data_IF_111845631923
#
_entry.id   IF_111845631923
#
_cell.length_a   1.000
_cell.length_b   1.000
_cell.length_c   1.000
_cell.angle_alpha   90.00
_cell.angle_beta   90.00
_cell.angle_gamma   90.00
#
_symmetry.space_group_name_H-M   'P 1'
#
loop_
_entity.id
_entity.type
_entity.pdbx_description
1 polymer ?
#
# COMPACT_ATOMS: atom_id res chain seq x y z
N UNK A 1 -17.27 -20.77 -10.83
CA UNK A 1 -16.53 -21.35 -10.52
C UNK A 1 -15.42 -20.44 -9.69
N UNK A 2 -14.75 -19.97 -9.15
CA UNK A 2 -13.82 -18.63 -8.84
C UNK A 2 -12.98 -18.77 -10.03
N UNK A 3 -13.33 -17.46 -10.59
CA UNK A 3 -12.72 -16.72 -11.35
C UNK A 3 -10.94 -16.67 -11.25
N UNK A 4 -10.35 -17.63 -11.18
CA UNK A 4 -9.29 -17.70 -10.93
C UNK A 4 -7.73 -16.30 -11.79
N UNK A 5 -8.62 -15.43 -11.42
CA UNK A 5 -7.98 -13.95 -12.14
C UNK A 5 -6.18 -13.52 -12.19
N UNK A 6 -6.18 -14.09 -10.45
CA UNK A 6 -5.24 -13.81 -10.32
C UNK A 6 -3.98 -15.67 -10.36
N UNK A 7 -4.53 -16.21 -10.88
CA UNK A 7 -3.76 -17.70 -10.92
C UNK A 7 -1.98 -17.57 -11.26
N UNK A 8 -1.25 -18.09 -10.27
CA UNK A 8 0.09 -17.96 -10.39
C UNK A 8 0.71 -16.55 -10.57
N UNK A 9 -0.24 -15.38 -10.00
CA UNK A 9 0.27 -14.43 -9.95
C UNK A 9 0.97 -13.80 -8.30
N UNK A 10 2.20 -13.50 -8.36
CA UNK A 10 2.95 -13.09 -7.17
C UNK A 10 2.95 -11.67 -6.61
N UNK A 11 3.14 -11.35 -5.40
CA UNK A 11 2.91 -10.15 -5.01
C UNK A 11 3.66 -9.75 -3.63
N UNK A 12 3.20 -8.35 -3.51
CA UNK A 12 3.46 -7.91 -1.66
C UNK A 12 2.30 -7.12 -1.04
N UNK A 13 1.56 -7.37 -0.14
CA UNK A 13 0.87 -6.51 0.14
C UNK A 13 1.11 -5.76 1.76
N UNK A 14 1.03 -4.53 1.81
CA UNK A 14 1.62 -3.70 2.94
C UNK A 14 0.29 -3.66 3.74
N UNK A 15 -0.01 -3.34 4.89
CA UNK A 15 -0.44 -2.61 5.58
C UNK A 15 -1.74 -2.92 6.46
N UNK A 16 -1.63 -4.81 6.10
CA UNK A 16 -2.89 -5.41 6.44
C UNK A 16 -2.49 -5.52 8.31
N UNK A 17 -3.17 -4.99 9.06
CA UNK A 17 -3.46 -4.68 10.69
C UNK A 17 -4.48 -5.71 11.18
N UNK A 18 -5.33 -5.44 10.91
CA UNK A 18 -6.95 -6.85 11.01
C UNK A 18 -7.81 -6.44 10.38
N UNK A 19 -8.77 -7.48 10.54
CA UNK A 19 -10.11 -7.76 9.45
C UNK A 19 -10.93 -7.05 8.99
N UNK A 20 -10.63 -5.80 9.68
CA UNK A 20 -11.14 -4.10 8.78
C UNK A 20 -10.32 -3.37 8.27
N UNK A 21 -9.24 -3.47 8.28
CA UNK A 21 -8.31 -3.01 7.15
C UNK A 21 -8.17 -3.31 5.73
N UNK A 22 -8.57 -2.76 4.65
CA UNK A 22 -8.69 -2.27 3.07
C UNK A 22 -7.36 -3.76 2.54
N UNK A 23 -6.16 -3.71 3.37
CA UNK A 23 -5.36 -4.36 2.54
C UNK A 23 -5.69 -5.96 3.22
N UNK A 24 -6.24 -5.92 4.32
CA UNK A 24 -6.85 -7.59 4.57
C UNK A 24 -7.85 -8.03 3.89
N UNK A 25 -8.76 -7.42 3.21
CA UNK A 25 -9.51 -7.48 2.31
C UNK A 25 -9.40 -7.65 1.07
N UNK A 26 -8.53 -6.97 0.46
CA UNK A 26 -7.42 -7.11 -0.27
C UNK A 26 -6.82 -8.33 -0.62
N UNK A 27 -5.89 -8.67 0.52
CA UNK A 27 -5.20 -10.23 0.38
C UNK A 27 -6.61 -11.27 0.84
N UNK A 28 -7.48 -11.42 1.15
CA UNK A 28 -8.63 -12.37 1.08
C UNK A 28 -8.98 -12.67 -0.05
N UNK A 29 -9.05 -11.54 -0.55
CA UNK A 29 -9.84 -11.33 -2.31
C UNK A 29 -9.02 -12.03 -3.52
N UNK A 30 -7.05 -11.25 -2.98
CA UNK A 30 -5.92 -11.89 -4.04
C UNK A 30 -6.10 -13.66 -3.66
N UNK A 31 -6.04 -13.66 -2.63
CA UNK A 31 -6.16 -15.57 -1.83
C UNK A 31 -7.23 -16.44 -3.19
N UNK A 32 -8.58 -15.44 -2.55
CA UNK A 32 -9.83 -16.20 -3.64
C UNK A 32 -9.68 -16.51 -5.27
N UNK A 33 -8.99 -15.67 -5.46
CA UNK A 33 -8.16 -15.75 -6.87
C UNK A 33 -7.37 -16.48 -7.68
N UNK A 34 -6.73 -17.05 -6.81
CA UNK A 34 -5.60 -17.85 -6.76
C UNK A 34 -4.10 -17.14 -6.64
N UNK A 35 -3.98 -15.47 -6.33
CA UNK A 35 -2.74 -14.85 -6.05
C UNK A 35 -1.67 -15.53 -5.12
N UNK A 36 -0.98 -15.49 -4.93
CA UNK A 36 -0.03 -15.99 -3.91
C UNK A 36 0.47 -14.74 -3.53
N UNK A 37 1.08 -14.62 -2.06
CA UNK A 37 1.95 -12.31 -1.73
C UNK A 37 2.33 -13.03 -0.37
N UNK A 38 3.59 -11.97 -0.09
CA UNK A 38 4.07 -12.07 1.00
C UNK A 38 3.34 -10.96 1.53
N UNK A 39 2.96 -10.61 3.02
CA UNK A 39 2.25 -10.13 4.16
C UNK A 39 3.18 -9.00 4.27
N UNK A 40 3.24 -7.40 4.52
CA UNK A 40 4.30 -6.89 5.63
C UNK A 40 3.62 -6.00 5.95
N UNK A 41 4.12 -5.51 7.26
CA UNK A 41 3.83 -3.68 7.88
C UNK A 41 4.88 -3.82 8.57
N UNK A 42 4.83 -2.30 9.25
CA UNK A 42 5.74 -1.83 10.56
C UNK A 42 6.25 -3.57 11.61
N UNK A 43 7.30 -3.72 12.17
CA UNK A 43 7.67 -4.69 13.13
C UNK A 43 6.27 -4.51 14.55
N UNK A 44 6.24 -3.44 14.64
CA UNK A 44 5.27 -3.00 16.00
C UNK A 44 3.75 -3.07 15.41
N UNK A 45 3.67 -3.29 14.60
CA UNK A 45 2.28 -3.43 13.46
C UNK A 45 1.48 -4.96 13.82
N UNK A 46 3.21 -5.60 13.25
CA UNK A 46 2.97 -6.93 13.49
C UNK A 46 2.77 -7.59 14.71
N UNK A 47 3.91 -7.10 15.58
CA UNK A 47 3.50 -7.40 17.27
C UNK A 47 2.10 -7.32 17.89
N UNK A 48 1.67 -6.13 16.94
CA UNK A 48 0.43 -5.61 17.62
C UNK A 48 -1.42 -6.17 17.11
N UNK A 49 -0.71 -6.36 15.92
CA UNK A 49 -2.19 -6.89 14.72
C UNK A 49 -2.46 -8.12 14.86
N UNK A 50 -3.17 -8.82 13.91
CA UNK A 50 -3.15 -9.87 13.79
C UNK A 50 -3.20 -10.56 12.28
N UNK A 51 -2.09 -10.14 11.79
CA UNK A 51 -1.40 -10.59 10.07
C UNK A 51 -1.31 -11.90 10.58
N UNK A 52 -0.94 -12.39 11.39
CA UNK A 52 -0.12 -13.77 11.68
C UNK A 52 -1.60 -14.81 11.38
N UNK A 53 -2.87 -14.33 11.82
CA UNK A 53 -3.81 -14.85 11.11
C UNK A 53 -4.22 -14.95 10.14
N UNK A 54 -4.13 -13.88 9.05
CA UNK A 54 -4.09 -13.98 8.18
C UNK A 54 -3.18 -14.76 7.22
N UNK A 55 -1.98 -14.44 7.59
CA UNK A 55 -0.74 -15.27 6.47
C UNK A 55 -1.24 -16.72 6.63
N UNK A 56 -2.03 -17.25 7.80
CA UNK A 56 -2.33 -18.82 7.93
C UNK A 56 -3.45 -18.89 7.15
N UNK A 57 -4.65 -18.20 6.87
CA UNK A 57 -5.65 -18.29 5.76
C UNK A 57 -5.53 -18.20 4.72
N UNK A 58 -4.66 -17.42 3.88
CA UNK A 58 -3.87 -17.44 2.77
C UNK A 58 -3.19 -18.07 2.36
N UNK A 59 -2.65 -18.45 3.80
CA UNK A 59 -1.12 -19.53 3.02
C UNK A 59 -0.19 -18.72 2.72
N UNK A 60 0.06 -17.52 3.22
CA UNK A 60 1.18 -16.89 3.12
C UNK A 60 2.55 -16.12 4.02
N UNK A 61 3.29 -15.99 3.93
CA UNK A 61 4.89 -15.87 4.80
C UNK A 61 4.37 -14.29 5.27
N UNK A 62 4.76 -13.88 6.73
CA UNK A 62 4.92 -12.06 7.16
C UNK A 62 6.60 -12.40 7.06
N UNK A 63 6.76 -11.07 6.43
CA UNK A 63 7.94 -10.51 6.30
C UNK A 63 8.05 -9.32 7.02
N UNK A 64 8.36 -8.86 8.34
CA UNK A 64 8.28 -6.64 8.85
C UNK A 64 8.98 -6.40 8.01
N UNK A 65 8.84 -4.99 8.14
CA UNK A 65 9.41 -4.29 7.19
C UNK A 65 9.19 -2.99 7.82
N UNK A 66 9.68 -2.04 8.02
CA UNK A 66 9.54 -0.69 8.20
C UNK A 66 9.61 0.21 6.82
N UNK A 67 8.46 0.44 6.22
CA UNK A 67 8.81 1.39 5.13
C UNK A 67 9.22 2.75 4.98
N UNK A 68 9.89 3.37 5.95
CA UNK A 68 10.40 4.35 6.19
C UNK A 68 11.72 3.63 5.96
N UNK A 69 12.43 2.35 6.14
CA UNK A 69 14.23 2.17 5.97
C UNK A 69 13.87 1.87 4.61
N UNK A 70 14.97 2.04 4.34
CA UNK A 70 15.33 1.54 3.15
C UNK A 70 16.18 0.00 2.78
N UNK A 71 17.09 -0.37 4.29
CA UNK A 71 17.50 -1.55 4.31
C UNK A 71 16.17 -2.21 4.59
N UNK A 72 15.36 -2.36 5.24
CA UNK A 72 14.10 -3.05 5.70
C UNK A 72 13.49 -3.15 4.28
N UNK A 73 13.08 -2.24 3.03
CA UNK A 73 12.69 -2.13 1.97
C UNK A 73 13.80 -3.24 1.41
N UNK A 74 14.53 -3.11 1.19
CA UNK A 74 15.71 -3.96 0.26
C UNK A 74 15.98 -5.69 0.85
N UNK A 75 15.57 -6.00 2.15
CA UNK A 75 15.28 -7.31 3.05
C UNK A 75 14.39 -7.65 2.56
N UNK A 76 12.99 -6.73 2.58
CA UNK A 76 11.63 -7.39 2.24
C UNK A 76 11.39 -7.79 0.67
N UNK A 77 12.17 -7.30 -0.30
CA UNK A 77 12.16 -7.69 -1.55
C UNK A 77 13.15 -8.61 -1.44
N UNK A 78 14.65 -9.07 -1.07
CA UNK A 78 15.06 -10.06 -1.42
C UNK A 78 14.83 -11.49 -0.97
N UNK A 79 13.57 -11.36 0.44
CA UNK A 79 13.21 -12.40 1.03
C UNK A 79 11.81 -12.63 -0.15
N UNK A 80 11.24 -11.58 -0.49
CA UNK A 80 9.99 -11.86 -1.33
C UNK A 80 10.63 -13.05 -2.23
N UNK A 81 11.66 -12.36 -3.24
CA UNK A 81 12.21 -12.57 -4.46
C UNK A 81 12.71 -13.96 -4.15
N UNK A 82 13.21 -14.31 -3.27
CA UNK A 82 13.42 -15.95 -2.71
C UNK A 82 12.67 -17.06 -2.49
N UNK A 83 11.65 -16.54 -1.52
CA UNK A 83 10.29 -17.13 -1.29
C UNK A 83 9.74 -17.72 -2.76
N UNK A 84 9.66 -16.62 -3.72
CA UNK A 84 8.98 -16.96 -4.90
C UNK A 84 9.55 -17.37 -6.08
N UNK A 85 11.42 -17.57 -5.76
CA UNK A 85 12.18 -18.19 -6.78
C UNK A 85 12.13 -17.02 -8.10
N UNK A 86 11.74 -15.84 -7.78
CA UNK A 86 11.68 -15.33 -9.28
C UNK A 86 11.20 -13.53 -8.81
N UNK A 87 10.57 -12.91 -9.80
CA UNK A 87 10.57 -11.65 -9.40
C UNK A 87 8.67 -11.77 -8.79
N UNK A 88 8.44 -10.61 -9.08
CA UNK A 88 6.71 -10.59 -8.72
C UNK A 88 5.67 -9.44 -9.50
N UNK A 89 4.56 -9.95 -9.32
CA UNK A 89 3.40 -9.43 -10.89
C UNK A 89 2.38 -8.55 -10.09
N UNK A 90 2.44 -8.37 -8.78
CA UNK A 90 1.92 -6.80 -7.96
C UNK A 90 2.20 -6.73 -6.97
N UNK A 91 2.02 -5.40 -6.66
CA UNK A 91 2.24 -4.65 -5.30
C UNK A 91 1.00 -3.89 -4.82
N UNK A 92 0.80 -4.32 -3.54
CA UNK A 92 0.12 -3.00 -2.45
C UNK A 92 0.49 -2.49 -1.98
N UNK A 93 0.20 -0.71 -1.70
CA UNK A 93 1.12 0.14 -0.96
C UNK A 93 -0.31 0.39 0.35
N UNK A 94 -0.32 0.13 0.77
CA UNK A 94 -1.91 0.22 2.03
C UNK A 94 -1.62 0.90 3.39
N UNK A 95 -0.17 1.96 3.44
CA UNK A 95 0.14 3.04 4.33
C UNK A 95 -0.38 4.25 4.42
N UNK A 96 -0.82 4.56 5.83
CA UNK A 96 -1.09 6.00 6.17
C UNK A 96 -1.45 6.23 7.65
N UNK A 97 -0.27 7.21 8.10
CA UNK A 97 -0.63 7.51 9.67
C UNK A 97 -0.50 9.32 9.05
N UNK A 98 -0.86 9.88 9.78
CA UNK A 98 -1.12 11.36 10.17
C UNK A 98 -1.71 11.42 12.12
N UNK A 99 -0.56 12.38 13.07
CA UNK A 99 -0.59 12.44 14.04
C UNK A 99 -1.60 13.63 14.01
N UNK A 100 -1.56 14.14 13.28
CA UNK A 100 -2.50 15.78 13.39
C UNK A 100 -3.40 15.67 13.68
N UNK A 101 -4.19 14.55 12.23
CA UNK A 101 -5.57 14.13 12.12
C UNK A 101 -6.05 13.24 13.31
N UNK A 102 -5.21 12.09 13.85
CA UNK A 102 -4.90 11.56 15.55
C UNK A 102 -5.58 12.77 16.72
N UNK A 103 -4.89 13.65 16.42
CA UNK A 103 -5.56 14.72 18.05
C UNK A 103 -6.10 15.89 17.13
N UNK A 104 -6.95 15.67 16.02
CA UNK A 104 -8.07 16.95 15.87
C UNK A 104 -6.96 17.91 15.68
N UNK A 105 -5.95 17.97 14.95
CA UNK A 105 -5.45 19.40 14.97
C UNK A 105 -5.69 20.02 13.69
N UNK A 106 -6.36 21.70 13.61
CA UNK A 106 -6.83 22.24 12.67
C UNK A 106 -5.52 22.71 11.73
N UNK A 107 -6.40 22.35 10.28
CA UNK A 107 -5.27 22.77 8.66
C UNK A 107 -4.20 23.43 9.31
N UNK A 108 -4.56 24.99 9.77
CA UNK A 108 -3.96 25.83 10.01
C UNK A 108 -2.82 26.22 11.35
N UNK A 109 -3.29 25.02 12.37
CA UNK A 109 -2.15 24.77 13.43
C UNK A 109 -1.57 23.59 13.51
N UNK A 110 -0.91 23.22 12.27
CA UNK A 110 -0.19 21.44 12.36
C UNK A 110 0.91 21.75 13.12
N UNK A 111 1.06 20.38 13.78
CA UNK A 111 2.80 20.37 14.31
C UNK A 111 3.39 20.17 13.31
N UNK A 112 4.44 20.68 12.97
CA UNK A 112 5.20 20.41 11.55
C UNK A 112 6.28 18.97 11.75
N UNK A 113 7.01 18.93 13.35
CA UNK A 113 7.10 17.35 13.44
C UNK A 113 6.68 16.16 13.35
N UNK A 114 4.57 16.41 13.66
CA UNK A 114 4.16 15.54 12.95
C UNK A 114 3.53 15.18 11.76
N UNK A 115 3.55 16.45 11.06
CA UNK A 115 3.75 16.46 9.61
C UNK A 115 4.57 15.59 8.69
N UNK A 116 6.21 15.92 9.16
CA UNK A 116 7.38 15.08 8.83
C UNK A 116 7.30 13.97 8.76
N UNK A 117 6.97 13.11 9.98
CA UNK A 117 6.67 11.97 10.39
C UNK A 117 5.75 11.46 9.55
N UNK A 118 4.34 11.95 9.62
CA UNK A 118 3.71 11.53 8.55
C UNK A 118 3.17 11.47 7.55
N UNK A 119 4.31 12.64 6.69
CA UNK A 119 4.80 12.49 5.30
C UNK A 119 5.59 11.32 5.14
N UNK A 120 6.71 11.04 6.16
CA UNK A 120 7.77 10.12 5.74
C UNK A 120 7.40 8.44 5.51
N UNK A 121 6.15 8.55 6.43
CA UNK A 121 5.47 7.00 6.48
C UNK A 121 4.68 7.27 5.51
N UNK A 122 3.48 8.07 5.41
CA UNK A 122 2.57 7.60 4.57
C UNK A 122 2.34 7.98 2.92
N UNK A 123 3.71 8.96 2.45
CA UNK A 123 4.03 9.29 1.08
C UNK A 123 5.41 9.23 0.79
N UNK A 124 6.66 9.35 1.30
CA UNK A 124 8.01 9.23 1.41
C UNK A 124 8.24 7.72 0.88
N UNK A 125 7.69 6.45 2.42
CA UNK A 125 7.64 5.44 2.15
C UNK A 125 7.45 5.14 0.55
N UNK A 126 6.33 5.15 -0.07
CA UNK A 126 6.04 4.73 -1.69
C UNK A 126 6.95 5.41 -2.20
N UNK A 127 7.54 6.43 -2.41
CA UNK A 127 8.77 6.46 -3.38
C UNK A 127 10.15 5.85 -2.71
N UNK A 128 10.36 5.29 -1.69
CA UNK A 128 11.51 4.36 -1.36
C UNK A 128 11.28 3.11 -1.99
N UNK A 129 10.06 2.54 -1.99
CA UNK A 129 8.98 1.14 -1.86
C UNK A 129 9.81 1.50 -3.90
N UNK A 130 8.68 2.25 -4.56
CA UNK A 130 8.75 2.35 -6.04
C UNK A 130 10.70 2.31 -6.39
N UNK A 131 11.62 3.03 -6.03
CA UNK A 131 13.20 3.21 -5.85
C UNK A 131 13.58 1.31 -6.18
N UNK A 132 13.12 0.96 -4.21
CA UNK A 132 14.04 -0.41 -4.65
C UNK A 132 13.29 -1.54 -5.35
N UNK A 133 11.82 -1.59 -6.08
CA UNK A 133 11.34 -2.47 -7.25
C UNK A 133 12.17 -1.94 -8.15
N UNK A 134 12.65 -0.63 -8.48
CA UNK A 134 12.86 -1.03 -10.12
C UNK A 134 14.32 -0.81 -9.90
N UNK A 135 15.33 -0.82 -8.82
CA UNK A 135 16.43 -1.05 -9.16
C UNK A 135 16.84 -2.49 -8.91
N UNK A 136 16.03 -2.99 -8.36
CA UNK A 136 16.31 -4.30 -8.08
C UNK A 136 16.00 -4.85 -8.78
N UNK A 137 14.97 -4.77 -9.60
CA UNK A 137 14.36 -5.43 -11.08
C UNK A 137 13.28 -6.26 -10.63
N UNK A 138 12.49 -5.56 -9.60
CA UNK A 138 11.75 -6.66 -8.68
C UNK A 138 10.49 -7.08 -9.57
N UNK A 139 10.03 -6.24 -10.47
CA UNK A 139 9.00 -6.53 -10.99
C UNK A 139 8.82 -7.24 -12.02
N UNK A 140 7.88 -8.51 -12.88
CA UNK A 140 7.49 -9.04 -13.83
C UNK A 140 6.72 -7.84 -15.51
N UNK A 141 7.42 -8.15 -15.75
CA UNK A 141 7.11 -7.34 -17.41
C UNK A 141 5.04 -7.57 -17.07
N UNK A 142 4.62 -6.18 -16.88
CA UNK A 142 3.01 -6.22 -17.58
C UNK A 142 2.40 -6.51 -15.91
N UNK A 143 3.48 -6.53 -14.86
CA UNK A 143 3.16 -6.41 -13.57
C UNK A 143 2.14 -4.74 -13.17
N UNK A 144 1.46 -4.68 -11.70
CA UNK A 144 0.79 -4.23 -11.53
C UNK A 144 1.00 -3.61 -10.34
N UNK A 145 1.25 -2.38 -9.81
CA UNK A 145 1.75 -1.85 -8.53
C UNK A 145 0.40 -0.73 -7.96
N UNK A 146 -0.43 -0.68 -7.08
CA UNK A 146 -1.42 0.03 -6.68
C UNK A 146 -0.88 0.62 -5.23
N UNK A 147 -1.15 2.34 -5.21
CA UNK A 147 -1.31 2.56 -4.14
C UNK A 147 -2.42 2.70 -3.52
N UNK A 148 -2.70 3.18 -1.88
CA UNK A 148 -4.07 3.77 -1.60
C UNK A 148 -3.84 5.48 -1.42
N UNK A 149 -4.64 6.14 -2.45
CA UNK A 149 -4.70 7.32 -2.57
C UNK A 149 -6.33 8.01 -1.87
N UNK A 150 -6.72 8.94 -1.71
CA UNK A 150 -8.16 9.61 -1.34
C UNK A 150 -8.29 10.48 -2.56
N UNK A 151 -9.62 11.25 -2.83
CA UNK A 151 -9.88 11.91 -3.17
C UNK A 151 -9.91 13.35 -2.84
N UNK A 152 -9.30 13.66 -1.42
CA UNK A 152 -8.56 14.44 -0.58
C UNK A 152 -7.08 14.91 -1.02
N UNK A 153 -6.65 13.93 -1.46
CA UNK A 153 -5.60 14.41 -3.24
C UNK A 153 -5.84 15.75 -4.11
N UNK A 154 -7.06 15.65 -4.04
CA UNK A 154 -7.76 16.84 -5.48
C UNK A 154 -8.45 17.74 -4.56
N UNK A 155 -9.19 17.70 -3.35
CA UNK A 155 -10.26 18.22 -3.10
C UNK A 155 -9.85 18.93 -1.52
N UNK A 156 -10.69 19.44 -1.04
CA UNK A 156 -10.69 19.89 0.42
C UNK A 156 -11.89 19.04 1.19
N UNK A 157 -10.88 18.38 1.96
CA UNK A 157 -11.84 17.44 3.47
C UNK A 157 -11.02 18.27 4.65
N UNK A 158 -11.68 19.67 5.54
CA UNK A 158 -11.22 20.02 6.31
C UNK A 158 -10.43 18.68 7.32
N UNK A 159 -11.37 18.01 7.64
CA UNK A 159 -10.91 16.97 8.88
C UNK A 159 -9.70 16.12 8.46
N UNK A 160 -9.24 16.19 7.24
CA UNK A 160 -8.21 15.27 6.50
C UNK A 160 -6.69 15.43 6.44
N UNK A 161 -6.90 17.40 7.10
CA UNK A 161 -5.73 17.58 7.45
C UNK A 161 -4.00 17.22 6.28
N UNK A 162 -3.09 17.02 6.67
CA UNK A 162 -1.91 17.00 6.55
C UNK A 162 -2.10 15.41 5.75
N UNK A 163 -2.90 14.95 5.48
CA UNK A 163 -3.26 13.51 4.72
C UNK A 163 -3.28 13.54 3.95
N UNK A 164 -4.10 14.78 3.20
CA UNK A 164 -4.38 15.15 2.18
C UNK A 164 -3.22 15.65 1.24
N UNK A 165 -2.61 16.53 1.87
CA UNK A 165 -1.24 16.61 1.36
C UNK A 165 0.04 15.66 0.89
N UNK A 166 -0.19 14.69 1.66
CA UNK A 166 0.73 13.13 1.45
C UNK A 166 0.20 12.33 0.51
N UNK A 167 -1.16 12.65 0.28
CA UNK A 167 -1.71 11.72 -0.47
C UNK A 167 -1.67 11.98 -2.17
N UNK A 168 -1.76 13.78 -1.70
CA UNK A 168 -1.26 14.94 -3.31
C UNK A 168 0.19 14.23 -3.70
N UNK A 169 1.07 14.40 -2.89
CA UNK A 169 2.59 13.65 -3.24
C UNK A 169 2.50 12.18 -3.51
N UNK A 170 2.09 11.22 -3.29
CA UNK A 170 1.86 9.87 -3.21
C UNK A 170 0.95 9.74 -4.88
N UNK A 171 0.02 10.57 -5.06
CA UNK A 171 -0.26 10.39 -6.64
C UNK A 171 0.70 11.17 -7.64
N UNK A 172 1.63 12.12 -7.11
CA UNK A 172 3.07 12.93 -7.84
C UNK A 172 3.83 11.42 -8.17
N UNK A 173 4.05 10.61 -7.13
CA UNK A 173 5.09 9.72 -6.96
C UNK A 173 4.87 8.57 -8.22
N UNK A 174 3.14 8.22 -7.88
CA UNK A 174 2.67 7.16 -8.91
C UNK A 174 2.67 7.42 -10.13
N UNK A 175 2.42 8.60 -10.80
CA UNK A 175 2.82 9.18 -12.04
C UNK A 175 3.93 9.51 -12.70
N UNK A 176 5.03 9.79 -11.81
CA UNK A 176 5.95 10.07 -12.13
C UNK A 176 7.15 8.16 -12.29
N UNK A 177 7.06 7.32 -11.53
CA UNK A 177 7.22 6.11 -11.52
C UNK A 177 6.03 5.19 -12.50
N UNK A 178 5.42 5.65 -12.85
CA UNK A 178 4.59 4.76 -13.95
C UNK A 178 5.03 5.41 -15.46
N UNK A 179 5.71 6.55 -15.96
CA UNK A 179 6.39 6.55 -16.38
C UNK A 179 7.56 5.84 -16.63
N UNK A 180 8.09 5.74 -15.66
CA UNK A 180 9.80 4.95 -16.29
C UNK A 180 9.63 3.72 -15.99
N UNK A 181 8.43 3.25 -15.20
CA UNK A 181 8.09 1.47 -14.92
C UNK A 181 7.16 1.11 -16.43
N UNK A 182 6.47 1.99 -16.64
CA UNK A 182 5.59 1.62 -18.02
C UNK A 182 6.52 1.80 -19.41
N UNK A 183 7.51 2.84 -19.42
CA UNK A 183 8.01 3.09 -20.32
C UNK A 183 9.27 1.39 -20.69
N UNK A 184 9.70 1.40 -19.81
CA UNK A 184 11.14 0.42 -19.82
C UNK A 184 10.50 -1.01 -18.81
N UNK A 185 10.00 -1.51 -18.45
CA UNK A 185 9.26 -2.63 -17.92
C UNK A 185 7.88 -2.94 -17.82
N UNK A 186 7.15 -1.69 -18.57
CA UNK A 186 5.76 -2.41 -18.94
C UNK A 186 4.50 -2.69 -17.62
N UNK A 187 5.16 -2.28 -16.37
CA UNK A 187 4.64 -2.45 -15.29
C UNK A 187 3.60 -1.14 -15.09
N UNK A 188 2.51 -1.12 -14.83
CA UNK A 188 1.54 -0.05 -14.59
C UNK A 188 1.96 0.20 -13.37
N UNK A 189 1.32 1.85 -12.82
CA UNK A 189 1.50 2.31 -11.60
C UNK A 189 0.11 3.19 -11.61
N UNK A 190 -0.49 2.47 -10.48
CA UNK A 190 -2.02 3.13 -10.26
C UNK A 190 -2.40 3.68 -8.81
N UNK A 191 -3.07 4.58 -8.57
CA UNK A 191 -3.91 4.89 -7.13
C UNK A 191 -4.99 4.64 -7.24
N UNK A 192 -5.73 4.68 -6.07
CA UNK A 192 -6.90 3.87 -6.24
C UNK A 192 -7.33 4.64 -4.57
N UNK A 193 -8.67 6.07 -5.17
CA UNK A 193 -8.94 6.37 -3.86
C UNK A 193 -10.28 5.94 -3.44
N UNK A 194 -10.03 4.59 -2.64
CA UNK A 194 -11.18 3.97 -1.68
C UNK A 194 -11.61 5.12 -1.00
N UNK A 195 -12.86 4.93 -0.93
CA UNK A 195 -14.18 5.42 0.07
C UNK A 195 -14.30 4.48 1.34
N UNK A 196 -14.18 4.83 2.51
CA UNK A 196 -14.03 4.28 3.54
C UNK A 196 -15.38 5.34 4.17
N UNK A 197 -16.41 4.32 4.29
CA UNK A 197 -18.02 4.71 5.27
C UNK A 197 -18.17 3.21 5.93
N UNK A 198 -18.33 3.40 7.28
CA UNK A 198 -18.31 2.40 8.30
C UNK A 198 -20.10 2.72 7.85
N UNK A 199 -21.07 2.88 7.63
CA UNK A 199 -22.17 2.54 7.65
C UNK A 199 -23.10 2.93 6.06
N UNK A 200 -22.43 3.16 4.96
CA UNK A 200 -23.35 3.75 4.06
C UNK A 200 -23.02 2.28 2.98
N UNK A 201 -24.02 2.19 2.00
CA UNK A 201 -23.95 0.71 1.29
C UNK A 201 -23.43 1.39 -0.19
N UNK A 202 -23.02 1.08 -0.92
CA UNK A 202 -22.11 1.09 -2.47
C UNK A 202 -23.29 2.10 -3.00
N UNK A 203 -24.41 1.92 -3.47
CA UNK A 203 -25.09 2.71 -4.22
C UNK A 203 -25.14 4.11 -4.38
N UNK A 204 -25.09 4.81 -3.02
CA UNK A 204 -24.93 5.55 -2.35
C UNK A 204 -23.50 6.36 -2.50
N UNK A 205 -22.67 5.65 -3.20
CA UNK A 205 -20.99 6.05 -2.71
C UNK A 205 -20.81 6.51 -4.86
N UNK A 206 -21.78 5.55 -5.29
CA UNK A 206 -21.41 6.28 -7.01
C UNK A 206 -22.11 7.71 -7.73
N UNK A 207 -22.85 7.89 -6.53
CA UNK A 207 -23.70 9.58 -7.06
C UNK A 207 -23.40 10.46 -6.61
N UNK A 208 -22.06 10.72 -6.20
CA UNK A 208 -21.17 12.21 -6.37
C UNK A 208 -19.83 12.19 -7.27
#
# INVERSE_FOLDING_TARGET
MPNELLKNKKGIIFGALDENSIAWKTAEKVHEQGGSFVLTNAPVAVRMGSIDLLAKKTNSIVVPADATSNLDLDNLIDETMKHFNGKIDFVLHSIGMSINVRKGKHYTDLNHDWLTKGWNISAASFHRLMQCLYNKDAMNERGSIVALSYMAAQRVFPDYNDMADNKAYLESVARSFGYFFGKEKKVRVNTISPVSYTHLTLPTICSV
#
